data_IF_558539964630
#
_entry.id   IF_558539964630
#
_cell.length_a   1.000
_cell.length_b   1.000
_cell.length_c   1.000
_cell.angle_alpha   90.00
_cell.angle_beta   90.00
_cell.angle_gamma   90.00
#
_symmetry.space_group_name_H-M   'P 1'
#
loop_
_entity.id
_entity.type
_entity.pdbx_description
1 polymer ?
#
# COMPACT_ATOMS: atom_id res chain seq x y z
N UNK A 1 -30.91 55.90 37.02
CA UNK A 1 -29.36 55.64 36.81
C UNK A 1 -29.69 54.15 35.98
N UNK A 2 -28.54 54.15 35.37
CA UNK A 2 -28.54 53.31 34.17
C UNK A 2 -28.43 51.76 33.73
N UNK A 3 -29.09 50.77 32.95
CA UNK A 3 -28.22 49.72 32.14
C UNK A 3 -27.68 48.55 33.42
N UNK A 4 -28.19 47.83 33.27
CA UNK A 4 -27.79 46.38 33.50
C UNK A 4 -28.33 45.62 32.04
N UNK A 5 -26.44 45.50 31.56
CA UNK A 5 -26.08 44.42 30.52
C UNK A 5 -26.29 43.53 31.06
N UNK A 6 -26.82 41.90 30.60
CA UNK A 6 -25.92 41.26 29.21
C UNK A 6 -27.12 40.57 28.62
N UNK A 7 -26.45 40.39 27.21
CA UNK A 7 -26.88 39.61 26.26
C UNK A 7 -26.41 38.22 26.31
N UNK A 8 -26.97 37.56 25.54
CA UNK A 8 -26.73 36.54 25.10
C UNK A 8 -26.47 35.18 25.83
N UNK A 9 -27.46 34.33 25.73
CA UNK A 9 -27.11 32.67 24.96
C UNK A 9 -27.56 31.98 23.80
N UNK A 10 -26.64 32.33 22.56
CA UNK A 10 -26.72 31.85 21.44
C UNK A 10 -26.52 30.14 21.56
N UNK A 11 -27.19 29.37 21.58
CA UNK A 11 -26.97 28.12 21.62
C UNK A 11 -26.19 27.20 20.82
N UNK A 12 -25.24 27.04 20.91
CA UNK A 12 -24.29 26.57 20.07
C UNK A 12 -24.63 25.53 19.07
N UNK A 13 -25.44 25.11 17.69
CA UNK A 13 -25.35 23.99 16.80
C UNK A 13 -24.28 23.31 17.33
N UNK A 14 -24.76 22.08 17.68
CA UNK A 14 -23.67 21.11 17.31
C UNK A 14 -23.51 20.58 16.07
N UNK A 15 -22.54 20.80 15.62
CA UNK A 15 -22.54 20.37 14.01
C UNK A 15 -22.11 19.08 14.47
N UNK A 16 -22.51 18.14 14.02
CA UNK A 16 -22.53 16.74 14.33
C UNK A 16 -21.06 16.34 12.92
N UNK A 17 -20.40 16.63 12.58
CA UNK A 17 -19.31 16.20 11.85
C UNK A 17 -19.42 14.84 11.38
N UNK A 18 -19.96 14.22 10.67
CA UNK A 18 -20.30 12.92 10.39
C UNK A 18 -19.08 12.97 9.10
N UNK A 19 -18.23 12.36 10.20
CA UNK A 19 -16.49 11.84 9.10
C UNK A 19 -16.88 10.80 8.61
N UNK A 20 -17.30 10.50 7.37
CA UNK A 20 -17.67 9.39 6.74
C UNK A 20 -16.09 8.70 6.58
N UNK A 21 -15.95 7.40 7.18
CA UNK A 21 -14.85 6.60 7.13
C UNK A 21 -14.57 6.52 5.59
N UNK A 22 -13.64 6.63 5.14
CA UNK A 22 -13.01 6.41 3.60
C UNK A 22 -12.59 4.85 3.93
N UNK A 23 -12.80 4.76 2.22
CA UNK A 23 -12.32 2.95 2.31
C UNK A 23 -11.54 2.74 2.36
N UNK A 24 -10.89 1.17 2.65
CA UNK A 24 -9.91 0.66 2.87
C UNK A 24 -9.43 0.28 1.68
N UNK A 25 -8.13 1.02 1.44
CA UNK A 25 -7.71 0.10 0.32
C UNK A 25 -7.47 -1.34 -0.06
N UNK A 26 -7.94 -1.92 -1.19
CA UNK A 26 -7.44 -3.28 -1.35
C UNK A 26 -5.92 -3.07 -2.26
N UNK A 27 -5.15 -4.29 -1.85
CA UNK A 27 -3.60 -4.61 -2.37
C UNK A 27 -4.31 -5.32 -3.67
N UNK A 28 -4.19 -4.77 -4.72
CA UNK A 28 -3.60 -5.04 -6.54
C UNK A 28 -2.69 -6.18 -6.88
N UNK A 29 -2.12 -6.67 -5.61
CA UNK A 29 -1.14 -7.57 -6.05
C UNK A 29 -1.88 -8.92 -5.01
N UNK A 30 -2.06 -8.92 -3.75
CA UNK A 30 -2.75 -9.88 -3.52
C UNK A 30 -4.32 -9.93 -3.02
N UNK A 31 -5.22 -9.01 -3.55
CA UNK A 31 -6.41 -8.72 -3.08
C UNK A 31 -6.77 -8.83 -1.51
N UNK A 32 -6.56 -8.61 -0.44
CA UNK A 32 -6.58 -8.10 0.80
C UNK A 32 -6.77 -6.92 0.71
N UNK A 33 -7.17 -6.26 2.20
CA UNK A 33 -7.59 -5.39 2.10
C UNK A 33 -6.34 -4.10 3.32
N UNK A 34 -5.59 -3.55 3.48
CA UNK A 34 -4.67 -2.88 3.26
C UNK A 34 -5.04 -1.60 4.41
N UNK A 35 -4.58 -2.67 6.06
CA UNK A 35 -4.81 -1.69 7.25
C UNK A 35 -3.87 -0.42 7.10
N UNK A 36 -3.89 0.68 7.85
CA UNK A 36 -3.26 1.32 7.17
C UNK A 36 -1.92 1.47 8.22
N UNK A 37 -1.37 0.19 9.27
CA UNK A 37 0.13 0.13 9.27
C UNK A 37 0.63 -0.66 8.36
N UNK A 38 0.06 -1.26 7.31
CA UNK A 38 0.57 -1.97 6.36
C UNK A 38 0.88 -1.30 5.13
N UNK A 39 0.24 -0.29 4.81
CA UNK A 39 0.23 0.67 3.19
C UNK A 39 1.51 0.98 2.82
N UNK A 40 2.09 0.41 1.72
CA UNK A 40 3.30 1.34 1.20
C UNK A 40 3.40 1.30 -0.07
N UNK A 41 3.41 2.07 -0.28
CA UNK A 41 3.82 2.96 -1.95
C UNK A 41 4.84 2.45 -2.71
N UNK A 42 4.17 1.33 -3.28
CA UNK A 42 5.03 0.59 -4.47
C UNK A 42 5.21 1.84 -6.07
N UNK A 43 6.49 1.69 -6.82
CA UNK A 43 6.57 2.42 -8.06
C UNK A 43 6.49 1.04 -8.92
N UNK A 44 5.32 1.26 -9.54
CA UNK A 44 5.37 0.09 -11.12
C UNK A 44 6.95 0.34 -11.76
N UNK A 45 6.87 1.15 -12.43
CA UNK A 45 8.19 1.59 -12.61
C UNK A 45 9.38 2.28 -11.76
N UNK A 46 10.20 1.63 -11.61
CA UNK A 46 10.90 2.35 -10.33
C UNK A 46 11.24 3.84 -11.00
N UNK A 47 11.49 4.58 -9.81
CA UNK A 47 12.22 5.63 -9.87
C UNK A 47 13.22 6.08 -10.72
N UNK A 48 14.43 5.64 -10.21
CA UNK A 48 15.50 4.96 -11.02
C UNK A 48 15.37 4.70 -12.56
N UNK A 49 13.96 4.79 -13.08
CA UNK A 49 13.66 4.37 -14.70
C UNK A 49 12.35 5.41 -14.53
N UNK A 50 12.74 6.45 -14.34
CA UNK A 50 11.74 7.63 -14.41
C UNK A 50 10.16 7.57 -14.13
N UNK A 51 10.09 6.60 -13.50
CA UNK A 51 8.59 6.19 -13.22
C UNK A 51 7.70 7.30 -11.86
N UNK A 52 6.90 7.53 -11.85
CA UNK A 52 5.84 8.58 -11.23
C UNK A 52 4.59 7.81 -10.26
N UNK A 53 4.01 7.00 -11.23
CA UNK A 53 2.96 6.21 -11.11
C UNK A 53 3.44 5.51 -9.44
N UNK A 54 2.08 5.13 -8.47
CA UNK A 54 2.57 4.64 -7.71
C UNK A 54 1.33 4.13 -6.90
N UNK A 55 1.35 2.23 -6.78
CA UNK A 55 0.13 1.74 -6.15
C UNK A 55 0.50 1.39 -4.56
N UNK A 56 -0.62 0.90 -3.88
CA UNK A 56 -0.49 0.81 -1.93
C UNK A 56 -0.67 -0.47 -2.43
N UNK A 57 0.00 -1.11 -1.55
CA UNK A 57 0.59 -2.51 -1.59
C UNK A 57 0.92 -2.69 -0.24
N UNK A 58 0.29 -3.71 0.32
CA UNK A 58 1.19 -4.70 1.71
C UNK A 58 2.49 -3.90 1.75
N UNK A 59 3.27 -4.32 2.91
CA UNK A 59 4.27 -4.08 2.96
C UNK A 59 5.27 -5.64 2.67
N UNK A 60 4.98 -6.60 3.24
CA UNK A 60 4.77 -7.92 2.60
C UNK A 60 5.24 -8.00 1.10
N UNK A 61 3.75 -7.69 0.41
CA UNK A 61 3.56 -7.86 -0.91
C UNK A 61 4.89 -6.79 -1.48
N UNK A 62 5.16 -5.62 -0.88
CA UNK A 62 6.14 -4.97 -1.55
C UNK A 62 7.39 -5.46 -1.68
N UNK A 63 7.91 -5.66 -0.67
CA UNK A 63 9.06 -6.45 -0.59
C UNK A 63 9.16 -7.98 -0.53
N UNK A 64 7.93 -8.71 -1.24
CA UNK A 64 8.00 -9.94 -2.44
C UNK A 64 8.66 -9.38 -3.49
N UNK A 65 8.23 -8.46 -4.05
CA UNK A 65 8.43 -7.52 -5.93
C UNK A 65 9.79 -7.54 -5.67
N UNK A 66 10.21 -6.70 -4.73
CA UNK A 66 11.96 -6.55 -4.89
C UNK A 66 13.03 -7.56 -4.15
N UNK A 67 12.28 -9.10 -3.52
CA UNK A 67 12.90 -10.08 -3.05
C UNK A 67 13.03 -11.24 -4.90
N UNK A 68 12.07 -10.62 -5.93
CA UNK A 68 12.10 -11.49 -6.78
C UNK A 68 12.74 -10.42 -8.03
N UNK A 69 12.56 -9.27 -8.32
CA UNK A 69 13.00 -8.63 -9.35
C UNK A 69 13.93 -8.09 -9.22
N UNK A 70 14.73 -7.48 -9.94
CA UNK A 70 15.34 -6.00 -10.09
C UNK A 70 14.50 -5.03 -10.53
N UNK A 71 15.08 -3.62 -10.25
CA UNK A 71 14.31 -2.17 -10.43
C UNK A 71 14.65 -2.41 -12.23
N UNK A 72 15.20 -3.27 -12.90
CA UNK A 72 15.78 -2.73 -14.05
C UNK A 72 14.36 -3.92 -15.12
N UNK A 73 14.67 -5.30 -14.71
CA UNK A 73 12.79 -6.06 -14.64
C UNK A 73 11.74 -5.48 -14.32
N UNK A 74 11.37 -4.68 -13.66
CA UNK A 74 10.05 -3.75 -13.42
C UNK A 74 10.15 -3.13 -14.34
N UNK A 75 11.00 -2.09 -14.54
CA UNK A 75 10.76 -1.21 -15.63
C UNK A 75 10.56 -1.53 -17.11
N UNK A 76 10.82 -2.80 -17.43
CA UNK A 76 11.21 -3.45 -18.63
C UNK A 76 9.92 -3.76 -18.80
N UNK A 77 9.64 -4.79 -18.20
CA UNK A 77 8.47 -6.08 -18.79
C UNK A 77 7.02 -6.25 -17.45
N UNK A 78 7.94 -5.76 -16.41
CA UNK A 78 6.84 -6.09 -14.70
C UNK A 78 6.62 -4.30 -14.37
N UNK A 79 5.91 -3.40 -14.90
CA UNK A 79 5.75 -2.11 -14.75
C UNK A 79 3.68 -2.16 -14.76
N UNK A 80 3.34 -2.95 -14.90
CA UNK A 80 1.84 -3.63 -14.33
C UNK A 80 1.15 -4.56 -13.37
N UNK A 81 0.53 -4.18 -12.47
CA UNK A 81 0.06 -5.29 -11.85
C UNK A 81 -0.33 -6.91 -12.30
N UNK A 82 -1.09 -6.48 -13.44
CA UNK A 82 -1.29 -7.42 -14.47
C UNK A 82 -0.03 -8.11 -14.66
N UNK A 83 1.05 -7.89 -15.30
CA UNK A 83 2.09 -8.41 -15.15
C UNK A 83 3.11 -9.00 -14.50
N UNK A 84 2.81 -8.35 -12.93
CA UNK A 84 3.50 -8.98 -11.92
C UNK A 84 2.38 -10.47 -11.54
N UNK A 85 1.10 -10.13 -11.28
CA UNK A 85 0.52 -11.65 -11.10
C UNK A 85 0.46 -12.76 -12.09
N UNK A 86 1.36 -12.28 -13.51
CA UNK A 86 1.54 -13.57 -14.10
C UNK A 86 2.71 -14.45 -14.12
N UNK A 87 3.56 -13.40 -13.46
CA UNK A 87 5.00 -14.13 -12.79
C UNK A 87 4.67 -15.40 -12.28
N UNK A 88 5.59 -16.60 -12.49
CA UNK A 88 5.59 -18.33 -11.85
C UNK A 88 6.13 -17.73 -10.70
N UNK A 89 6.83 -17.15 -10.34
CA UNK A 89 7.99 -17.39 -9.17
C UNK A 89 7.08 -16.07 -8.11
N UNK A 90 6.17 -15.79 -8.26
CA UNK A 90 5.55 -14.87 -7.57
C UNK A 90 3.98 -15.44 -7.23
N UNK A 91 3.20 -16.28 -7.95
CA UNK A 91 2.45 -16.74 -7.64
C UNK A 91 2.14 -17.79 -6.90
N UNK A 92 3.14 -18.47 -6.06
CA UNK A 92 2.94 -19.05 -4.67
C UNK A 92 2.75 -18.39 -3.70
N UNK A 93 3.96 -17.51 -3.64
CA UNK A 93 3.32 -16.37 -2.94
C UNK A 93 2.27 -15.63 -2.77
N UNK A 94 1.74 -15.25 -3.86
CA UNK A 94 0.08 -14.56 -3.87
C UNK A 94 -0.54 -15.93 -3.21
N UNK A 95 -0.83 -16.87 -3.69
CA UNK A 95 -1.59 -17.87 -3.31
C UNK A 95 -1.57 -18.12 -1.42
N UNK A 96 -0.44 -18.26 -1.09
CA UNK A 96 0.05 -18.36 0.20
C UNK A 96 -0.36 -16.92 0.99
N UNK A 97 0.22 -15.99 0.90
CA UNK A 97 -0.29 -14.57 1.53
C UNK A 97 -1.46 -14.02 1.65
N UNK A 98 -2.66 -14.71 0.49
CA UNK A 98 -4.31 -14.56 0.82
C UNK A 98 -4.55 -15.17 1.95
N UNK A 99 -4.01 -16.45 2.96
CA UNK A 99 -4.62 -17.26 3.26
C UNK A 99 -4.08 -16.65 5.10
N UNK A 100 -3.36 -15.62 5.11
CA UNK A 100 -3.00 -14.67 6.28
C UNK A 100 -3.54 -14.05 6.70
N UNK A 101 -4.03 -13.66 8.04
CA UNK A 101 -4.15 -12.20 8.43
C UNK A 101 -4.11 -10.63 7.82
N UNK A 102 -4.47 -9.94 7.40
CA UNK A 102 -4.53 -8.85 6.88
C UNK A 102 -3.41 -7.77 7.40
N UNK A 103 -3.18 -8.18 8.74
CA UNK A 103 -1.90 -7.54 9.28
C UNK A 103 -0.81 -8.11 9.15
N UNK A 104 -0.66 -8.99 8.91
CA UNK A 104 0.50 -10.27 8.81
C UNK A 104 1.87 -9.61 7.85
N UNK A 105 2.40 -9.45 8.42
CA UNK A 105 4.05 -9.13 8.18
C UNK A 105 5.22 -9.99 8.17
N UNK A 106 5.57 -10.46 7.38
CA UNK A 106 7.05 -11.02 7.23
C UNK A 106 8.11 -10.61 6.54
N UNK A 107 9.55 -10.36 6.77
CA UNK A 107 10.25 -10.19 6.08
C UNK A 107 10.73 -11.07 5.02
N UNK A 108 10.64 -10.22 4.08
CA UNK A 108 11.34 -11.12 2.39
C UNK A 108 12.86 -11.76 2.11
N UNK A 109 13.29 -12.65 1.90
CA UNK A 109 14.79 -12.11 1.29
C UNK A 109 14.78 -12.94 0.44
N UNK A 110 15.93 -12.02 -0.57
CA UNK A 110 16.13 -12.04 -1.75
C UNK A 110 16.28 -13.19 -2.55
N UNK A 111 15.96 -13.45 -3.60
CA UNK A 111 16.06 -14.60 -4.00
C UNK A 111 17.55 -15.00 -4.79
N UNK A 112 17.75 -16.58 -4.73
CA UNK A 112 19.57 -17.00 -5.22
C UNK A 112 19.51 -16.06 -6.36
N UNK A 113 19.02 -15.87 -7.37
CA UNK A 113 19.22 -15.41 -8.63
C UNK A 113 19.54 -14.28 -8.50
N UNK A 114 18.83 -13.36 -7.61
CA UNK A 114 19.23 -11.57 -7.45
C UNK A 114 20.64 -11.91 -6.52
N UNK A 115 20.51 -12.43 -5.78
CA UNK A 115 22.43 -12.38 -4.84
C UNK A 115 23.48 -12.75 -5.73
N UNK A 116 23.30 -13.97 -6.55
CA UNK A 116 24.01 -14.07 -7.58
C UNK A 116 24.03 -13.12 -8.38
N UNK A 117 24.03 -12.12 -9.15
CA UNK A 117 23.81 -10.79 -9.73
C UNK A 117 24.21 -9.58 -8.77
N UNK A 118 24.54 -10.19 -7.61
CA UNK A 118 25.12 -8.86 -6.99
C UNK A 118 26.62 -9.30 -6.39
N UNK A 119 26.70 -10.19 -6.68
CA UNK A 119 28.54 -10.75 -6.63
C UNK A 119 29.41 -10.46 -7.68
#
# INVERSE_FOLDING_TARGET
>A
MVGRIKTKLRETRLDANTAQPTPTPVCPLCGREIPPAQRDAHHLTPKSHGGKATEILHRICHRQIHALFTEAELARNLNTMEALRTKPELKPFIRWVQTKPIDFFQKARKSQRLKSMEI
#
